data_IF_567793483975
#
_entry.id   IF_567793483975
#
_cell.length_a   1.000
_cell.length_b   1.000
_cell.length_c   1.000
_cell.angle_alpha   90.00
_cell.angle_beta   90.00
_cell.angle_gamma   90.00
#
_symmetry.space_group_name_H-M   'P 1'
#
loop_
_entity.id
_entity.type
_entity.pdbx_description
1 polymer ?
#
# COMPACT_ATOMS: atom_id res chain seq x y z
N UNK A 1 17.05 -13.87 9.39
CA UNK A 1 16.35 -13.84 9.01
C UNK A 1 15.58 -15.01 8.71
N UNK A 2 13.89 -14.79 8.91
CA UNK A 2 13.16 -15.98 8.59
C UNK A 2 12.03 -15.45 7.76
N UNK A 3 12.05 -16.13 6.37
CA UNK A 3 10.60 -15.63 5.62
C UNK A 3 9.53 -16.07 6.24
N UNK A 4 8.88 -14.81 6.42
CA UNK A 4 7.53 -14.80 6.47
C UNK A 4 6.69 -14.33 5.95
N UNK A 5 6.72 -13.96 4.65
CA UNK A 5 6.08 -13.37 4.06
C UNK A 5 5.98 -13.57 2.38
N UNK A 6 4.96 -13.00 1.43
CA UNK A 6 5.33 -12.98 -0.14
C UNK A 6 3.93 -12.05 -0.47
N UNK A 7 4.75 -11.44 -1.21
CA UNK A 7 4.50 -10.40 -2.39
C UNK A 7 4.02 -11.33 -3.67
N UNK A 8 2.38 -10.55 -3.84
CA UNK A 8 1.49 -11.01 -4.96
C UNK A 8 0.65 -9.96 -5.41
N UNK A 9 0.95 -10.19 -6.73
CA UNK A 9 -0.56 -8.80 -7.88
C UNK A 9 -1.27 -9.60 -6.86
N UNK A 10 -2.68 -8.98 -7.10
CA UNK A 10 -4.42 -8.80 -7.51
C UNK A 10 -4.35 -9.37 -8.51
N UNK A 11 -4.96 -10.35 -9.00
CA UNK A 11 -6.18 -10.40 -10.51
C UNK A 11 -6.42 -9.01 -11.17
N UNK A 12 -6.21 -9.04 -12.40
CA UNK A 12 -5.76 -8.07 -13.25
C UNK A 12 -7.15 -7.15 -13.09
N UNK A 13 -8.57 -8.11 -13.13
CA UNK A 13 -9.96 -7.81 -12.85
C UNK A 13 -9.76 -6.96 -11.56
N UNK A 14 -9.76 -7.06 -10.85
CA UNK A 14 -9.91 -6.88 -9.41
C UNK A 14 -8.87 -5.55 -9.45
N UNK A 15 -7.69 -5.33 -9.92
CA UNK A 15 -6.85 -4.18 -10.64
C UNK A 15 -7.62 -3.20 -11.21
N UNK A 16 -8.21 -3.54 -12.02
CA UNK A 16 -8.94 -2.64 -13.32
C UNK A 16 -10.39 -1.80 -12.16
N UNK A 17 -11.37 -3.36 -11.28
CA UNK A 17 -12.02 -2.52 -10.45
C UNK A 17 -11.86 -1.36 -9.63
N UNK A 18 -10.50 -1.35 -9.06
CA UNK A 18 -10.16 -0.77 -7.75
C UNK A 18 -9.03 0.68 -8.40
N UNK A 19 -8.92 0.60 -9.73
CA UNK A 19 -8.17 1.72 -10.23
C UNK A 19 -9.22 1.88 -11.14
N UNK A 20 -10.02 1.97 -11.51
CA UNK A 20 -11.47 2.64 -12.20
C UNK A 20 -11.94 3.38 -10.83
N UNK A 21 -12.27 3.09 -9.59
CA UNK A 21 -12.67 3.85 -8.64
C UNK A 21 -11.69 4.89 -8.29
N UNK A 22 -10.46 4.23 -8.30
CA UNK A 22 -9.33 5.74 -8.12
C UNK A 22 -9.15 6.63 -9.03
N UNK A 23 -9.44 6.14 -10.13
CA UNK A 23 -8.39 7.49 -11.44
C UNK A 23 -9.57 6.85 -12.47
N UNK A 24 -11.26 7.13 -12.74
CA UNK A 24 -12.03 6.62 -13.70
C UNK A 24 -11.74 7.63 -14.96
N UNK A 25 -10.66 8.32 -15.69
CA UNK A 25 -10.42 8.82 -17.00
C UNK A 25 -9.56 7.96 -17.38
N UNK A 26 -9.11 6.80 -16.85
CA UNK A 26 -8.53 6.27 -17.62
C UNK A 26 -8.49 4.83 -18.24
N UNK A 27 -9.09 4.60 -19.95
CA UNK A 27 -9.28 3.60 -20.50
C UNK A 27 -8.63 2.21 -19.87
N UNK A 28 -9.28 0.58 -19.93
CA UNK A 28 -8.58 -0.20 -20.11
C UNK A 28 -7.67 -0.95 -20.66
N UNK A 29 -7.29 -0.04 -21.98
CA UNK A 29 -6.33 -0.57 -22.42
C UNK A 29 -5.00 0.06 -21.77
N UNK A 30 -4.78 1.45 -21.22
CA UNK A 30 -3.93 2.12 -20.55
C UNK A 30 -4.03 1.12 -19.28
N UNK A 31 -4.92 0.91 -18.38
CA UNK A 31 -5.29 -0.02 -17.15
C UNK A 31 -4.51 -1.23 -17.40
N UNK A 32 -4.77 -1.96 -18.37
CA UNK A 32 -3.68 -2.96 -18.86
C UNK A 32 -2.41 -2.89 -18.52
N UNK A 33 -1.78 -1.94 -19.78
CA UNK A 33 -0.34 -1.64 -19.97
C UNK A 33 0.33 -1.12 -18.35
N UNK A 34 -0.86 -0.54 -17.63
CA UNK A 34 -0.28 -0.33 -16.01
C UNK A 34 -0.44 -1.84 -14.96
N UNK A 35 -1.04 -2.44 -15.39
CA UNK A 35 -1.08 -3.84 -14.32
C UNK A 35 0.63 -4.54 -15.21
N UNK A 36 0.42 -4.36 -16.41
CA UNK A 36 1.65 -5.64 -16.72
C UNK A 36 3.04 -4.81 -15.89
N UNK A 37 2.89 -3.75 -15.92
CA UNK A 37 4.38 -3.12 -15.04
C UNK A 37 4.69 -2.76 -13.92
N UNK A 38 3.68 -2.74 -13.03
CA UNK A 38 3.74 -3.45 -11.64
C UNK A 38 4.67 -4.20 -11.20
N UNK A 39 5.41 -3.54 -10.01
CA UNK A 39 6.75 -3.92 -9.66
C UNK A 39 6.11 -4.72 -8.31
N UNK A 40 6.50 -5.87 -8.23
CA UNK A 40 6.68 -6.16 -6.31
C UNK A 40 7.49 -5.54 -5.97
N UNK A 41 7.49 -5.38 -4.27
CA UNK A 41 7.63 -4.83 -3.26
C UNK A 41 9.39 -5.37 -3.14
N UNK A 42 10.07 -4.36 -3.07
CA UNK A 42 11.45 -5.00 -2.92
C UNK A 42 12.37 -4.39 -1.86
N UNK A 43 13.30 -4.75 -1.03
CA UNK A 43 14.24 -4.02 -0.27
C UNK A 43 15.36 -3.39 -1.10
N UNK A 44 15.87 -2.40 -0.81
CA UNK A 44 17.25 -1.49 -1.36
C UNK A 44 18.02 -2.30 -1.36
N UNK A 45 18.61 -2.33 -0.33
CA UNK A 45 19.89 -2.87 0.68
C UNK A 45 19.76 -4.13 0.90
N UNK A 46 20.55 -4.90 1.35
CA UNK A 46 20.24 -6.50 2.00
C UNK A 46 20.19 -5.87 3.92
N UNK A 47 20.56 -4.30 4.25
CA UNK A 47 20.20 -4.24 5.87
C UNK A 47 19.07 -3.20 5.45
N UNK A 48 18.12 -3.27 4.59
CA UNK A 48 16.88 -2.55 4.63
C UNK A 48 16.04 -3.55 5.31
N UNK A 49 15.11 -2.72 6.03
CA UNK A 49 13.77 -3.04 6.83
C UNK A 49 13.16 -3.40 6.08
N UNK A 50 12.53 -2.25 5.39
CA UNK A 50 11.59 -1.88 4.38
C UNK A 50 11.76 -2.14 2.88
N UNK A 51 10.47 -2.84 2.67
CA UNK A 51 10.12 -3.26 0.85
C UNK A 51 9.93 -1.93 0.45
N UNK A 52 10.63 -1.44 -0.12
CA UNK A 52 9.76 -0.13 -1.37
C UNK A 52 8.40 -0.58 -2.39
N UNK A 53 7.58 0.20 -1.93
CA UNK A 53 6.21 0.23 -2.56
C UNK A 53 6.29 1.05 -3.55
N UNK A 54 5.62 0.72 -5.18
CA UNK A 54 6.41 1.50 -6.26
C UNK A 54 4.66 1.66 -6.96
N UNK A 55 4.67 3.50 -7.46
CA UNK A 55 3.76 3.99 -8.03
C UNK A 55 3.07 3.37 -9.28
N UNK A 56 1.97 3.13 -9.38
CA UNK A 56 1.95 2.26 -10.80
C UNK A 56 1.32 3.32 -11.90
N UNK A 57 1.23 4.60 -11.43
CA UNK A 57 1.55 5.99 -12.30
C UNK A 57 2.17 7.00 -12.13
N UNK A 58 2.26 8.28 -13.05
CA UNK A 58 2.68 9.71 -12.89
C UNK A 58 2.06 9.87 -11.88
N UNK A 59 1.86 11.13 -11.29
CA UNK A 59 1.50 12.22 -10.65
C UNK A 59 2.51 12.71 -9.91
N UNK A 60 1.33 14.20 -9.92
CA UNK A 60 1.64 15.34 -8.85
C UNK A 60 1.26 15.50 -7.82
N UNK A 61 1.38 15.67 -6.69
CA UNK A 61 1.29 16.38 -5.98
C UNK A 61 1.27 17.64 -5.30
N UNK A 62 0.71 18.43 -5.40
CA UNK A 62 0.81 20.26 -4.96
C UNK A 62 0.69 20.00 -3.67
N UNK A 63 0.64 20.98 -2.63
CA UNK A 63 0.61 21.19 -1.35
C UNK A 63 -0.88 20.79 -0.67
N UNK A 64 -1.37 20.05 0.03
CA UNK A 64 -2.57 19.82 0.59
C UNK A 64 -3.40 18.93 -0.27
N UNK A 65 -2.97 18.71 -1.08
CA UNK A 65 -3.50 17.84 -2.59
C UNK A 65 -3.17 16.19 -1.58
N UNK A 66 -4.15 15.16 -2.19
CA UNK A 66 -4.16 13.83 -1.74
C UNK A 66 -4.59 12.69 -2.57
N UNK A 67 -3.53 11.71 -2.71
CA UNK A 67 -3.95 10.55 -3.91
C UNK A 67 -4.26 9.09 -3.67
N UNK A 68 -5.52 8.21 -3.66
CA UNK A 68 -5.47 6.88 -2.95
C UNK A 68 -4.78 6.11 -4.00
N UNK A 69 -3.65 5.70 -3.87
CA UNK A 69 -2.97 4.21 -4.73
C UNK A 69 -3.31 3.35 -4.28
N UNK A 70 -4.06 2.50 -5.83
CA UNK A 70 -4.14 0.97 -5.97
C UNK A 70 -2.93 0.68 -5.80
N UNK A 71 -2.15 0.04 -5.18
CA UNK A 71 -0.75 -0.49 -5.55
C UNK A 71 -0.61 -1.64 -6.91
N UNK A 72 -1.41 -2.56 -6.77
CA UNK A 72 -1.76 -3.81 -7.68
C UNK A 72 -0.95 -5.14 -6.81
N UNK A 73 -0.88 -4.22 -5.35
CA UNK A 73 -0.48 -5.72 -4.32
C UNK A 73 -0.83 -6.21 -3.38
N UNK A 74 -0.94 -7.34 -3.21
CA UNK A 74 -1.14 -8.12 -2.08
C UNK A 74 -0.30 -9.10 -1.65
N UNK A 75 -0.79 -9.77 -0.14
CA UNK A 75 0.82 -10.10 0.77
C UNK A 75 0.07 -11.41 1.35
N UNK A 76 0.76 -12.34 1.08
CA UNK A 76 0.40 -13.38 2.23
C UNK A 76 1.16 -13.44 3.49
N UNK A 77 0.71 -13.37 4.74
CA UNK A 77 1.57 -13.04 5.68
C UNK A 77 1.79 -14.16 6.85
N UNK A 78 2.40 -14.83 7.05
CA UNK A 78 2.05 -15.75 8.58
C UNK A 78 1.66 -15.39 9.68
N UNK A 79 1.30 -16.11 10.94
CA UNK A 79 0.59 -15.76 11.72
C UNK A 79 1.66 -14.87 12.74
N UNK A 80 1.15 -13.64 13.61
CA UNK A 80 2.03 -13.46 14.38
C UNK A 80 2.60 -12.08 14.21
N UNK A 81 2.77 -11.81 12.84
CA UNK A 81 3.21 -10.93 11.93
C UNK A 81 2.43 -9.72 11.07
N UNK A 82 2.33 -8.40 11.40
CA UNK A 82 1.66 -7.88 10.63
C UNK A 82 2.78 -6.87 9.33
N UNK A 83 2.46 -6.28 8.15
CA UNK A 83 2.83 -5.22 7.58
C UNK A 83 2.38 -3.76 7.61
N UNK A 84 3.27 -3.35 8.57
CA UNK A 84 3.52 -2.16 8.38
C UNK A 84 4.07 -0.92 7.24
N UNK A 85 2.98 0.17 6.73
CA UNK A 85 3.41 0.95 5.64
C UNK A 85 3.93 2.31 6.31
N UNK A 86 5.20 2.97 5.68
CA UNK A 86 5.44 4.08 6.15
C UNK A 86 5.99 5.25 4.84
N UNK A 87 5.81 6.33 4.71
CA UNK A 87 5.92 6.93 3.76
C UNK A 87 8.07 6.86 3.76
N UNK A 88 8.12 6.68 2.65
CA UNK A 88 9.94 6.87 2.82
C UNK A 88 10.02 8.11 3.04
N UNK A 89 11.26 7.62 4.11
CA UNK A 89 11.99 8.84 5.09
C UNK A 89 12.32 10.19 3.74
N UNK A 90 13.29 9.96 3.08
CA UNK A 90 12.98 10.76 1.88
C UNK A 90 12.23 12.02 1.35
N UNK A 91 10.88 11.75 0.80
CA UNK A 91 9.59 12.00 0.37
C UNK A 91 8.85 12.93 1.85
N UNK A 92 9.07 11.84 2.98
CA UNK A 92 8.75 12.12 4.56
C UNK A 92 9.46 13.79 4.72
N UNK A 93 10.80 13.66 4.72
CA UNK A 93 11.74 15.08 5.35
C UNK A 93 11.40 16.06 4.13
N UNK A 94 11.96 15.37 3.03
CA UNK A 94 12.11 16.63 1.75
C UNK A 94 10.71 17.27 1.46
N UNK A 95 9.34 16.99 1.34
CA UNK A 95 8.11 17.24 1.42
C UNK A 95 7.01 17.19 2.17
N UNK A 96 7.14 16.80 3.36
CA UNK A 96 5.98 16.70 4.37
C UNK A 96 5.34 15.50 3.61
N UNK A 97 5.35 14.53 3.11
CA UNK A 97 4.90 13.63 2.15
C UNK A 97 3.88 12.85 3.83
N UNK A 98 3.12 12.47 3.87
CA UNK A 98 2.55 12.20 4.82
C UNK A 98 1.66 10.87 4.69
N UNK A 99 1.18 9.64 5.26
CA UNK A 99 0.15 8.44 5.06
C UNK A 99 -1.17 9.17 6.03
N UNK A 100 -2.17 9.34 5.70
CA UNK A 100 -3.17 9.96 5.91
C UNK A 100 -3.87 8.94 7.52
N UNK A 101 -3.61 7.81 7.29
CA UNK A 101 -3.66 7.00 8.36
C UNK A 101 -2.37 6.89 9.12
N UNK A 102 -1.55 7.41 9.15
CA UNK A 102 -0.34 7.54 9.94
C UNK A 102 0.56 6.35 9.42
N UNK A 103 0.02 5.11 9.56
CA UNK A 103 0.43 4.05 9.25
C UNK A 103 -0.57 3.11 8.73
N UNK A 104 0.02 2.69 7.36
CA UNK A 104 -1.04 1.37 7.19
C UNK A 104 -1.02 0.00 7.90
N UNK A 105 -1.85 -0.35 8.77
CA UNK A 105 -1.74 -1.95 8.89
C UNK A 105 -2.43 -2.65 7.77
N UNK A 106 -1.43 -3.86 7.52
CA UNK A 106 -1.91 -4.99 6.67
C UNK A 106 -2.02 -6.45 7.80
N UNK A 107 -3.21 -6.65 8.03
CA UNK A 107 -3.20 -7.86 8.80
C UNK A 107 -3.13 -8.83 7.81
N UNK A 108 -2.60 -10.67 8.79
CA UNK A 108 -2.44 -11.69 7.63
C UNK A 108 -3.99 -12.14 7.05
N UNK A 109 -4.73 -11.55 7.65
CA UNK A 109 -6.18 -12.37 6.71
C UNK A 109 -6.82 -11.11 5.90
N UNK A 110 -6.09 -10.38 5.88
CA UNK A 110 -6.54 -9.33 4.79
C UNK A 110 -6.34 -9.61 3.52
N UNK A 111 -5.49 -11.30 2.91
CA UNK A 111 -5.15 -11.15 1.84
C UNK A 111 -6.53 -12.23 1.55
N UNK A 112 -7.53 -12.31 1.85
CA UNK A 112 -8.45 -13.52 1.38
C UNK A 112 -9.46 -12.01 1.88
N UNK A 113 -9.69 -11.25 1.94
CA UNK A 113 -10.53 -10.68 1.86
C UNK A 113 -11.37 -10.02 0.38
N UNK A 114 -12.23 -9.35 0.12
CA UNK A 114 -13.46 -9.60 -0.95
C UNK A 114 -12.44 -8.47 -2.49
N UNK A 115 -11.65 -7.76 -2.08
CA UNK A 115 -10.84 -6.79 -2.65
C UNK A 115 -9.72 -7.83 -3.02
N UNK A 116 -9.49 -8.86 -2.96
CA UNK A 116 -7.98 -9.57 -2.85
C UNK A 116 -7.07 -9.24 -1.88
N UNK A 117 -7.38 -8.60 -1.13
CA UNK A 117 -6.14 -7.93 0.06
C UNK A 117 -5.18 -7.17 -0.95
N UNK A 118 -6.09 -6.11 -1.90
CA UNK A 118 -5.50 -5.04 -2.45
C UNK A 118 -4.82 -4.14 -1.56
N UNK A 119 -3.62 -3.71 -1.56
CA UNK A 119 -3.13 -2.82 -0.61
C UNK A 119 -3.70 -1.25 -1.18
N UNK A 120 -3.66 -0.43 -0.72
CA UNK A 120 -4.01 0.69 -1.13
C UNK A 120 -3.40 1.53 -0.28
N UNK A 121 -2.55 2.52 -1.02
CA UNK A 121 -1.96 4.11 0.04
C UNK A 121 -2.34 4.94 -0.30
N UNK A 122 -2.68 5.53 0.56
CA UNK A 122 -2.80 7.27 0.37
C UNK A 122 -1.96 8.22 1.39
N UNK A 123 -1.74 9.22 0.36
CA UNK A 123 -1.06 10.03 0.67
C UNK A 123 -0.95 11.89 0.44
N UNK A 124 -1.40 12.32 1.33
CA UNK A 124 -0.85 14.12 1.17
C UNK A 124 0.07 14.41 1.34
N UNK A 125 0.55 15.57 0.78
CA UNK A 125 1.48 16.26 0.77
C UNK A 125 1.44 16.96 1.80
N UNK A 126 1.43 17.36 3.10
CA UNK A 126 1.29 18.35 3.77
C UNK A 126 2.71 19.35 3.96
N UNK A 127 2.97 19.79 2.54
CA UNK A 127 4.56 20.61 2.63
C UNK A 127 3.78 22.34 3.22
N UNK A 128 4.41 22.86 4.23
CA UNK A 128 4.13 23.89 4.40
C UNK A 128 4.88 25.44 3.92
N UNK A 129 5.82 24.70 2.67
CA UNK A 129 7.47 25.33 1.83
C UNK A 129 6.75 25.30 0.39
N UNK A 130 5.71 24.83 -0.19
CA UNK A 130 4.58 25.61 -1.23
C UNK A 130 5.68 23.91 -2.52
N UNK A 131 6.34 23.33 -1.45
CA UNK A 131 6.79 21.77 -2.43
C UNK A 131 6.07 21.06 -2.93
N UNK A 132 6.28 20.92 -4.49
CA UNK A 132 5.17 19.83 -5.12
C UNK A 132 6.06 18.41 -4.82
N UNK A 133 5.40 17.27 -4.81
CA UNK A 133 5.59 16.02 -4.97
C UNK A 133 5.64 15.66 -6.68
N UNK A 134 6.96 15.19 -6.99
CA UNK A 134 6.39 14.79 -8.73
C UNK A 134 6.86 13.33 -8.85
N UNK A 135 5.88 12.27 -9.21
CA UNK A 135 6.61 10.67 -8.99
C UNK A 135 6.72 10.28 -10.01
N UNK A 136 7.28 9.56 -11.37
CA UNK A 136 7.26 8.94 -12.43
C UNK A 136 6.61 7.32 -11.65
N UNK A 137 5.73 6.77 -12.08
CA UNK A 137 4.96 5.24 -12.50
C UNK A 137 7.13 3.94 -12.42
N UNK A 138 5.98 3.57 -11.43
CA UNK A 138 7.68 2.90 -10.95
C UNK A 138 8.66 3.11 -10.15
N UNK A 139 8.76 4.52 -9.46
CA UNK A 139 9.49 5.11 -8.25
C UNK A 139 8.58 4.26 -7.27
N UNK A 140 9.82 4.81 -6.37
CA UNK A 140 9.25 4.00 -5.02
C UNK A 140 8.59 5.25 -4.07
N UNK A 141 7.72 5.04 -3.64
CA UNK A 141 6.44 6.08 -2.83
C UNK A 141 5.92 6.00 -0.96
N UNK A 142 6.24 4.67 -1.11
CA UNK A 142 5.88 4.05 0.41
C UNK A 142 7.16 3.13 0.61
N UNK A 143 7.07 2.44 1.69
CA UNK A 143 7.63 1.46 2.65
C UNK A 143 6.65 0.43 3.27
N UNK A 144 6.75 -1.04 3.10
CA UNK A 144 6.22 -1.58 4.41
C UNK A 144 7.33 -2.23 5.03
N UNK A 145 7.22 -2.70 6.30
CA UNK A 145 8.43 -3.60 7.30
C UNK A 145 7.23 -4.39 8.10
N UNK A 146 7.55 -5.53 8.06
CA UNK A 146 7.45 -6.66 8.76
C UNK A 146 7.47 -6.42 10.23
N UNK A 147 6.25 -6.67 11.27
CA UNK A 147 6.55 -6.37 12.92
C UNK A 147 5.55 -7.46 13.37
N UNK A 148 6.13 -8.19 14.37
CA UNK A 148 5.71 -8.94 15.60
C UNK A 148 4.85 -8.05 16.18
N UNK A 149 3.68 -8.96 16.83
CA UNK A 149 2.47 -8.44 17.51
C UNK A 149 2.16 -9.31 18.05
N UNK A 150 1.81 -8.89 19.38
CA UNK A 150 0.89 -9.98 20.52
C UNK A 150 -0.24 -10.04 20.98
N UNK A 151 -0.78 -10.88 20.72
CA UNK A 151 -2.14 -10.88 21.66
C UNK A 151 -2.74 -10.83 23.34
N UNK A 152 -3.93 -10.42 23.59
CA UNK A 152 -3.76 -10.22 25.26
C UNK A 152 -4.58 -11.81 25.96
N UNK A 153 -4.30 -11.50 26.80
CA UNK A 153 -4.48 -12.77 27.41
C UNK A 153 -6.26 -13.27 27.38
N UNK A 154 -7.17 -12.48 27.09
CA UNK A 154 -8.41 -13.00 27.29
C UNK A 154 -8.99 -12.82 25.59
N UNK A 155 -7.93 -12.59 24.41
CA UNK A 155 -8.29 -12.49 23.56
C UNK A 155 -9.58 -13.73 22.52
N UNK A 156 -10.26 -13.68 22.47
CA UNK A 156 -11.36 -14.57 22.12
C UNK A 156 -11.82 -14.38 20.81
N UNK A 157 -11.44 -13.11 20.15
CA UNK A 157 -11.71 -13.18 18.58
C UNK A 157 -11.71 -14.45 17.81
N UNK A 158 -13.06 -14.60 17.44
CA UNK A 158 -13.11 -15.62 16.34
C UNK A 158 -13.83 -15.11 14.90
N UNK A 159 -13.80 -14.15 14.60
CA UNK A 159 -14.27 -13.53 13.39
C UNK A 159 -13.23 -13.20 12.48
N UNK A 160 -14.20 -13.81 11.22
CA UNK A 160 -12.87 -13.11 9.82
C UNK A 160 -12.98 -12.32 9.23
N UNK A 161 -12.33 -11.32 9.04
CA UNK A 161 -12.46 -10.30 8.16
C UNK A 161 -13.35 -10.49 6.66
N UNK A 162 -14.12 -9.91 6.21
CA UNK A 162 -14.73 -9.76 5.27
C UNK A 162 -14.70 -8.41 4.76
N UNK A 163 -14.51 -8.67 3.82
CA UNK A 163 -14.53 -6.89 3.06
C UNK A 163 -13.07 -6.09 3.14
N UNK A 164 -13.12 -5.22 2.07
CA UNK A 164 -11.75 -4.47 1.98
C UNK A 164 -11.69 -3.45 3.06
N UNK A 165 -11.47 -1.67 2.37
CA UNK A 165 -11.04 -0.73 3.34
C UNK A 165 -12.41 -0.27 4.74
N UNK A 166 -12.08 -0.40 5.72
CA UNK A 166 -13.37 0.31 7.01
C UNK A 166 -14.10 -0.90 7.17
N UNK A 167 -14.12 -2.14 6.82
CA UNK A 167 -15.21 -3.56 6.97
C UNK A 167 -15.12 -3.79 8.59
N UNK A 168 -14.08 -3.19 9.04
CA UNK A 168 -14.11 -4.15 10.53
C UNK A 168 -15.16 -3.55 11.41
N UNK A 169 -16.01 -1.95 11.14
CA UNK A 169 -16.94 -1.55 11.81
C UNK A 169 -18.26 -2.03 11.63
N UNK A 170 -18.73 -3.29 11.34
CA UNK A 170 -19.92 -4.03 11.49
C UNK A 170 -20.39 -5.16 12.84
#
# INVERSE_FOLDING_TARGET
MQAIAKFHKVSKEQFIIDFKDSFPKYDEAAINDIYASIKLPKRATIGSAGYDFYTPIDFILKPHETIKIPTGIRVSINDGWVLAIFPRSGLGFKYRLQLNNTVGIIDSDYFNSDNEGHIFIKITNDSNEDKTVELKAGQGFGQGIFLQYGIVEDDNTTDERNGGFGSTTK
#
